data_IF_476711193068
#
_entry.id   IF_476711193068
#
_cell.length_a   1.000
_cell.length_b   1.000
_cell.length_c   1.000
_cell.angle_alpha   90.00
_cell.angle_beta   90.00
_cell.angle_gamma   90.00
#
_symmetry.space_group_name_H-M   'P 1'
#
loop_
_entity.id
_entity.type
_entity.pdbx_description
1 polymer ?
#
# COMPACT_ATOMS: atom_id res chain seq x y z
N UNK A 1 -16.31 18.78 22.67
CA UNK A 1 -15.24 18.10 23.06
C UNK A 1 -15.00 17.21 22.09
N UNK A 2 -15.71 16.17 21.95
CA UNK A 2 -16.37 14.70 20.61
C UNK A 2 -15.92 14.94 19.74
N UNK A 3 -15.97 16.01 18.93
CA UNK A 3 -15.74 16.66 17.90
C UNK A 3 -14.35 17.15 16.98
N UNK A 4 -13.44 17.44 18.35
CA UNK A 4 -12.44 17.89 18.38
C UNK A 4 -11.26 16.18 17.75
N UNK A 5 -12.01 15.21 19.39
CA UNK A 5 -11.98 14.18 18.88
C UNK A 5 -11.89 13.45 18.09
N UNK A 6 -12.78 13.30 16.89
CA UNK A 6 -13.31 12.80 16.31
C UNK A 6 -12.46 13.27 15.13
N UNK A 7 -12.41 14.82 15.04
CA UNK A 7 -11.24 14.75 13.71
C UNK A 7 -9.63 14.90 14.01
N UNK A 8 -9.34 14.67 15.14
CA UNK A 8 -8.24 14.03 15.31
C UNK A 8 -8.15 12.41 15.09
N UNK A 9 -8.85 11.88 15.11
CA UNK A 9 -9.15 10.54 15.29
C UNK A 9 -9.00 10.29 13.63
N UNK A 10 -9.21 10.81 13.23
CA UNK A 10 -9.64 10.54 11.50
C UNK A 10 -8.11 11.44 10.70
N UNK A 11 -7.97 11.73 11.17
CA UNK A 11 -6.04 12.43 11.23
C UNK A 11 -5.29 11.22 10.93
N UNK A 12 -5.56 10.79 12.19
CA UNK A 12 -4.59 10.24 13.12
C UNK A 12 -4.64 8.53 11.70
N UNK A 13 -6.07 8.19 11.84
CA UNK A 13 -6.06 6.82 10.62
C UNK A 13 -5.85 7.37 9.56
N UNK A 14 -6.13 8.16 8.70
CA UNK A 14 -5.55 8.78 7.52
C UNK A 14 -4.12 8.71 7.37
N UNK A 15 -3.49 8.91 8.49
CA UNK A 15 -1.97 8.77 8.44
C UNK A 15 -1.12 7.04 8.69
N UNK A 16 -2.17 6.97 9.77
CA UNK A 16 -1.67 5.07 9.70
C UNK A 16 -2.30 4.61 8.75
N UNK A 17 -3.40 4.78 7.96
CA UNK A 17 -3.23 4.39 6.51
C UNK A 17 -2.21 4.64 5.95
N UNK A 18 -1.56 5.32 5.92
CA UNK A 18 -0.94 6.23 4.36
C UNK A 18 0.60 5.65 5.13
N UNK A 19 0.71 5.16 5.99
CA UNK A 19 1.96 4.58 6.29
C UNK A 19 1.89 3.40 6.49
N UNK A 20 0.83 3.01 6.91
CA UNK A 20 0.79 1.30 6.70
C UNK A 20 0.75 1.12 4.81
N UNK A 21 0.29 1.54 4.24
CA UNK A 21 0.44 1.58 2.52
C UNK A 21 1.47 1.58 2.23
N UNK A 22 2.39 2.87 2.39
CA UNK A 22 3.80 2.62 2.29
C UNK A 22 4.71 1.65 3.23
N UNK A 23 4.36 0.99 4.08
CA UNK A 23 5.02 -0.44 4.26
C UNK A 23 4.64 -1.41 3.25
N UNK A 24 3.58 -1.62 3.19
CA UNK A 24 2.92 -2.74 2.41
C UNK A 24 3.86 -2.66 0.89
N UNK A 25 3.77 -1.53 0.65
CA UNK A 25 4.58 -0.83 -1.14
C UNK A 25 5.87 -1.63 -0.74
N UNK A 26 6.95 -1.50 0.29
CA UNK A 26 7.99 -1.80 0.56
C UNK A 26 7.97 -3.18 0.12
N UNK A 27 7.21 -3.83 1.18
CA UNK A 27 7.00 -5.72 1.16
C UNK A 27 6.50 -5.74 0.37
N UNK A 28 5.58 -5.39 -0.88
CA UNK A 28 5.36 -6.06 -2.27
C UNK A 28 6.45 -5.77 -3.18
N UNK A 29 7.47 -4.84 -2.89
CA UNK A 29 8.80 -4.77 -4.07
C UNK A 29 9.60 -5.73 -3.50
N UNK A 30 9.95 -6.19 -2.50
CA UNK A 30 10.83 -7.20 -1.70
C UNK A 30 10.46 -8.54 -2.11
N UNK A 31 8.79 -8.79 -2.09
CA UNK A 31 8.68 -10.03 -2.35
C UNK A 31 8.31 -10.26 -3.82
N UNK A 32 7.91 -9.07 -4.95
CA UNK A 32 8.29 -9.31 -6.26
C UNK A 32 10.01 -9.71 -6.84
N UNK A 33 10.52 -9.06 -5.96
CA UNK A 33 12.27 -9.21 -6.35
C UNK A 33 12.76 -10.69 -5.56
N UNK A 34 12.41 -11.24 -4.75
CA UNK A 34 12.26 -12.26 -4.30
C UNK A 34 11.46 -14.00 -5.16
N UNK A 35 10.71 -13.50 -6.03
CA UNK A 35 9.61 -14.15 -7.03
C UNK A 35 10.58 -14.39 -8.35
N UNK A 36 11.49 -13.65 -8.60
CA UNK A 36 12.82 -13.66 -9.22
C UNK A 36 13.53 -15.25 -9.44
N UNK A 37 13.37 -15.87 -7.98
CA UNK A 37 14.36 -17.07 -7.50
C UNK A 37 13.52 -17.75 -8.11
N UNK A 38 12.29 -17.47 -8.47
CA UNK A 38 11.44 -19.17 -8.56
C UNK A 38 11.32 -19.67 -10.64
N UNK A 39 10.98 -20.82 -9.90
CA UNK A 39 10.91 -20.92 -11.77
C UNK A 39 10.15 -20.43 -13.12
N UNK A 40 10.52 -19.83 -14.03
CA UNK A 40 9.67 -19.05 -15.11
C UNK A 40 8.49 -19.32 -14.78
N UNK A 41 7.66 -20.26 -14.96
CA UNK A 41 5.79 -20.59 -14.82
C UNK A 41 5.50 -19.65 -13.06
N UNK A 42 6.34 -20.04 -12.69
CA UNK A 42 5.68 -19.62 -11.47
C UNK A 42 5.62 -18.17 -10.69
N UNK A 43 7.00 -17.84 -11.46
CA UNK A 43 7.49 -16.32 -11.54
C UNK A 43 6.43 -15.48 -11.90
N UNK A 44 6.37 -16.10 -13.63
CA UNK A 44 5.37 -14.49 -13.84
C UNK A 44 3.74 -14.52 -13.82
N UNK A 45 3.22 -16.11 -13.01
CA UNK A 45 2.25 -15.30 -12.48
C UNK A 45 2.19 -14.57 -11.22
N UNK A 46 3.19 -14.85 -10.41
CA UNK A 46 3.47 -14.23 -9.22
C UNK A 46 3.89 -12.87 -9.34
N UNK A 47 4.83 -12.44 -10.72
CA UNK A 47 4.94 -10.86 -10.51
C UNK A 47 3.78 -10.13 -11.29
N UNK A 48 3.18 -10.74 -11.89
CA UNK A 48 1.92 -9.90 -12.59
C UNK A 48 0.42 -9.86 -11.11
N UNK A 49 0.38 -10.51 -10.27
CA UNK A 49 -0.27 -10.57 -9.01
C UNK A 49 0.48 -9.24 -8.31
N UNK A 50 1.47 -9.37 -8.05
CA UNK A 50 2.02 -8.47 -7.20
C UNK A 50 2.70 -7.15 -7.94
N UNK A 51 2.40 -7.21 -8.89
CA UNK A 51 2.77 -5.88 -9.82
C UNK A 51 0.83 -4.93 -9.20
N UNK A 52 -0.12 -5.86 -9.49
CA UNK A 52 -0.95 -5.26 -9.56
C UNK A 52 -1.16 -4.82 -8.26
N UNK A 53 -1.12 -5.68 -7.22
CA UNK A 53 -1.00 -5.07 -6.39
C UNK A 53 -0.48 -4.35 -5.77
N UNK A 54 0.91 -3.65 -6.34
CA UNK A 54 1.72 -2.37 -6.17
C UNK A 54 0.73 -0.90 -6.67
N UNK A 55 0.05 -1.85 -7.83
CA UNK A 55 -0.24 -0.22 -8.57
C UNK A 55 -1.98 -0.10 -7.52
N UNK A 56 -2.31 -0.97 -7.06
CA UNK A 56 -3.81 -0.77 -6.49
C UNK A 56 -3.24 -0.26 -4.81
N UNK A 57 -1.76 -0.55 -4.53
CA UNK A 57 -1.60 0.04 -2.95
C UNK A 57 -0.95 1.73 -3.60
N UNK A 58 -0.53 2.55 -4.71
CA UNK A 58 0.06 3.15 -5.28
C UNK A 58 -1.13 3.92 -5.50
N UNK A 59 -2.14 3.66 -5.72
CA UNK A 59 -3.32 4.69 -6.31
C UNK A 59 -4.04 4.56 -5.05
N UNK A 60 -3.99 3.82 -4.08
CA UNK A 60 -4.57 4.12 -2.60
C UNK A 60 -3.40 5.25 -2.06
N UNK A 61 -2.93 5.47 -2.07
CA UNK A 61 -2.02 6.62 -1.30
C UNK A 61 -2.21 7.65 -2.02
N UNK A 62 -1.85 7.74 -3.10
CA UNK A 62 -2.83 8.71 -3.91
C UNK A 62 -4.11 9.43 -3.40
N UNK A 63 -4.59 8.33 -3.32
CA UNK A 63 -6.52 8.81 -2.98
C UNK A 63 -6.14 9.30 -1.47
N UNK A 64 -5.27 8.93 -0.53
CA UNK A 64 -5.25 9.44 0.59
C UNK A 64 -4.60 10.89 0.64
N UNK A 65 -3.59 10.66 -0.02
CA UNK A 65 -2.70 12.28 -0.20
C UNK A 65 -3.88 13.55 -0.62
N UNK A 66 -4.47 12.99 -1.68
CA UNK A 66 -5.62 13.81 -2.12
C UNK A 66 -6.53 14.00 -1.21
N UNK A 67 -7.30 13.24 -0.19
CA UNK A 67 -8.03 13.73 0.69
C UNK A 67 -7.77 14.51 2.04
N UNK A 68 -6.23 14.42 2.07
CA UNK A 68 -5.52 14.89 3.05
C UNK A 68 -5.49 16.88 2.70
N UNK A 69 -5.50 16.77 1.25
CA UNK A 69 -5.06 18.39 0.86
C UNK A 69 -6.52 18.92 0.74
#
# INVERSE_FOLDING_TARGET
MTNEREQSSGRQMAESQLSELQNMRVLLEEARGMSRNLAYHRRAWLEAQLGDALDEVDRQIEELRRTRG
#
